data_IF_118841279021
#
_entry.id   IF_118841279021
#
_cell.length_a   1.000
_cell.length_b   1.000
_cell.length_c   1.000
_cell.angle_alpha   90.00
_cell.angle_beta   90.00
_cell.angle_gamma   90.00
#
_symmetry.space_group_name_H-M   'P 1'
#
loop_
_entity.id
_entity.type
_entity.pdbx_description
1 polymer ?
#
# COMPACT_ATOMS: atom_id res chain seq x y z
N UNK A 1 5.90 -30.15 8.91
CA UNK A 1 5.29 -28.55 9.03
C UNK A 1 5.26 -28.80 10.75
N UNK A 2 5.56 -28.00 11.66
CA UNK A 2 5.33 -27.55 13.25
C UNK A 2 3.81 -27.70 13.47
N UNK A 3 3.55 -28.65 14.71
CA UNK A 3 2.07 -28.27 15.25
C UNK A 3 1.51 -27.60 14.91
N UNK A 4 2.09 -26.19 15.64
CA UNK A 4 1.56 -24.34 15.97
C UNK A 4 1.19 -23.97 14.17
N UNK A 5 1.53 -24.47 12.91
CA UNK A 5 0.89 -24.04 11.70
C UNK A 5 -0.19 -24.76 11.26
N UNK A 6 -0.51 -25.84 11.77
CA UNK A 6 -2.09 -26.52 11.35
C UNK A 6 -3.06 -26.21 11.64
N UNK A 7 -2.83 -26.32 13.59
CA UNK A 7 -3.58 -24.89 13.92
C UNK A 7 -4.58 -23.73 13.75
N UNK A 8 -3.33 -23.02 13.08
CA UNK A 8 -3.70 -21.42 12.81
C UNK A 8 -4.37 -21.59 11.32
N UNK A 9 -4.20 -22.64 10.39
CA UNK A 9 -4.57 -23.33 9.49
C UNK A 9 -6.25 -23.29 9.98
N UNK A 10 -6.32 -24.46 10.55
CA UNK A 10 -8.02 -24.68 11.16
C UNK A 10 -8.68 -23.58 11.96
N UNK A 11 -7.91 -22.72 12.65
CA UNK A 11 -8.70 -21.75 13.15
C UNK A 11 -9.04 -20.34 12.14
N UNK A 12 -8.48 -20.04 11.13
CA UNK A 12 -8.39 -19.33 9.73
C UNK A 12 -9.66 -19.66 9.13
N UNK A 13 -10.32 -20.68 9.18
CA UNK A 13 -11.48 -21.34 8.56
C UNK A 13 -12.93 -21.45 9.61
N UNK A 14 -12.41 -20.46 10.69
CA UNK A 14 -13.27 -20.28 11.63
C UNK A 14 -13.66 -18.56 11.23
N UNK A 15 -12.65 -17.67 11.02
CA UNK A 15 -12.40 -16.41 11.03
C UNK A 15 -13.41 -15.85 10.06
N UNK A 16 -15.04 -15.58 10.20
CA UNK A 16 -15.55 -14.70 9.30
C UNK A 16 -14.84 -13.47 8.34
N UNK A 17 -14.00 -12.87 9.13
CA UNK A 17 -13.18 -11.44 8.82
C UNK A 17 -12.22 -11.83 7.69
N UNK A 18 -11.71 -13.37 7.85
CA UNK A 18 -10.89 -13.73 6.69
C UNK A 18 -11.43 -14.67 5.43
N UNK A 19 -11.55 -13.84 4.60
CA UNK A 19 -11.39 -15.01 2.81
C UNK A 19 -10.26 -15.28 2.52
N UNK A 20 -10.82 -16.76 1.97
CA UNK A 20 -9.35 -17.43 2.02
C UNK A 20 -9.94 -18.52 0.56
N UNK A 21 -9.72 -17.74 -1.16
CA UNK A 21 -10.41 -18.45 -2.10
C UNK A 21 -9.41 -19.12 -2.32
N UNK A 22 -10.02 -20.25 -3.10
CA UNK A 22 -8.96 -21.12 -3.67
C UNK A 22 -8.35 -20.99 -5.05
N UNK A 23 -7.42 -20.86 -5.47
CA UNK A 23 -6.90 -21.02 -7.05
C UNK A 23 -8.04 -20.82 -7.72
N UNK A 24 -8.79 -22.19 -7.79
CA UNK A 24 -9.21 -22.51 -9.20
C UNK A 24 -10.90 -21.18 -9.11
N UNK A 25 -11.17 -20.55 -8.04
CA UNK A 25 -12.21 -19.40 -7.91
C UNK A 25 -11.98 -18.55 -8.85
N UNK A 26 -10.39 -18.09 -8.95
CA UNK A 26 -10.21 -16.68 -9.37
C UNK A 26 -9.08 -17.42 -10.56
N UNK A 27 -8.55 -17.94 -10.64
CA UNK A 27 -8.20 -18.86 -12.12
C UNK A 27 -8.83 -20.09 -13.27
N UNK A 28 -8.48 -19.40 -14.34
CA UNK A 28 -9.58 -20.61 -15.44
C UNK A 28 -8.64 -21.34 -16.59
N UNK A 29 -7.29 -22.10 -16.38
CA UNK A 29 -6.56 -22.64 -16.98
C UNK A 29 -6.71 -23.85 -18.67
N UNK A 30 -8.65 -24.03 -18.41
CA UNK A 30 -9.05 -24.91 -19.23
C UNK A 30 -8.41 -25.33 -20.75
N UNK A 31 -8.53 -23.94 -20.85
CA UNK A 31 -7.81 -23.49 -22.91
C UNK A 31 -6.35 -23.72 -22.73
N UNK A 32 -5.52 -24.03 -22.27
CA UNK A 32 -4.03 -23.85 -22.19
C UNK A 32 -3.25 -22.30 -21.57
N UNK A 33 -4.47 -21.64 -21.52
CA UNK A 33 -4.22 -19.57 -21.32
C UNK A 33 -4.26 -19.92 -19.82
N UNK A 34 -4.37 -18.72 -19.49
CA UNK A 34 -3.95 -18.01 -18.14
C UNK A 34 -4.79 -16.83 -18.09
N UNK A 35 -6.70 -16.88 -17.78
CA UNK A 35 -7.42 -16.30 -17.13
C UNK A 35 -7.91 -15.59 -15.73
N UNK A 36 -8.28 -14.88 -15.14
CA UNK A 36 -8.48 -14.15 -14.27
C UNK A 36 -10.21 -14.34 -14.35
N UNK A 37 -10.54 -14.78 -13.02
CA UNK A 37 -12.17 -14.99 -12.83
C UNK A 37 -12.26 -13.71 -11.94
N UNK A 38 -13.73 -12.99 -11.77
CA UNK A 38 -14.23 -12.76 -10.82
C UNK A 38 -14.79 -13.12 -9.90
N UNK A 39 -13.84 -13.06 -8.33
CA UNK A 39 -14.46 -14.10 -7.53
C UNK A 39 -16.39 -13.17 -6.58
N UNK A 40 -16.83 -13.76 -6.59
CA UNK A 40 -18.28 -12.91 -6.02
C UNK A 40 -18.70 -12.17 -5.15
N UNK A 41 -17.33 -11.70 -4.00
CA UNK A 41 -16.98 -10.72 -3.38
C UNK A 41 -17.16 -9.28 -4.28
N UNK A 42 -16.05 -9.65 -5.57
CA UNK A 42 -16.30 -8.29 -5.90
C UNK A 42 -17.35 -7.52 -6.10
N UNK A 43 -17.26 -5.73 -6.07
CA UNK A 43 -18.35 -5.34 -5.56
C UNK A 43 -19.09 -5.38 -4.61
N UNK A 44 -19.10 -6.75 -3.17
CA UNK A 44 -19.98 -6.88 -2.71
C UNK A 44 -19.16 -6.73 -1.04
N UNK A 45 -17.79 -6.30 -1.14
CA UNK A 45 -17.27 -5.85 0.11
C UNK A 45 -17.57 -5.27 1.18
N UNK A 46 -18.60 -4.18 0.99
CA UNK A 46 -19.27 -3.63 1.88
C UNK A 46 -20.62 -4.25 2.76
N UNK A 47 -21.60 -4.70 1.40
CA UNK A 47 -22.22 -5.63 2.42
C UNK A 47 -22.43 -7.28 2.36
N UNK A 48 -20.94 -8.15 2.19
CA UNK A 48 -20.67 -9.08 2.76
C UNK A 48 -19.82 -8.95 3.95
N UNK A 49 -18.77 -8.16 4.32
CA UNK A 49 -17.54 -8.20 5.24
C UNK A 49 -17.57 -7.26 6.26
N UNK A 50 -18.29 -6.22 5.88
CA UNK A 50 -18.72 -4.87 7.11
C UNK A 50 -19.89 -5.01 7.50
N UNK A 51 -19.71 -4.23 8.86
CA UNK A 51 -21.07 -4.23 9.08
C UNK A 51 -21.48 -2.58 8.99
N UNK A 52 -20.94 -1.50 8.12
CA UNK A 52 -21.36 -0.44 7.81
C UNK A 52 -20.91 -0.31 6.30
N UNK A 53 -21.80 -0.08 5.15
CA UNK A 53 -20.66 0.22 3.83
C UNK A 53 -19.58 1.65 4.36
N UNK A 54 -18.39 1.39 4.19
CA UNK A 54 -17.88 2.76 3.90
C UNK A 54 -16.50 2.81 3.02
N UNK A 55 -15.92 3.67 2.50
CA UNK A 55 -14.76 4.06 1.98
C UNK A 55 -14.11 2.89 2.06
N UNK A 56 -13.32 1.96 1.64
CA UNK A 56 -12.24 0.68 1.37
C UNK A 56 -10.65 1.06 1.54
N UNK A 57 -9.99 0.44 2.75
CA UNK A 57 -8.68 1.32 2.73
C UNK A 57 -7.67 -0.37 2.14
N UNK A 58 -6.94 -0.84 1.05
CA UNK A 58 -6.04 -1.92 0.87
C UNK A 58 -4.98 -1.78 1.66
N UNK A 59 -4.55 -2.66 2.29
CA UNK A 59 -2.76 -2.70 2.83
C UNK A 59 -2.54 -4.32 2.01
N UNK A 60 -1.47 -4.21 1.17
CA UNK A 60 -0.89 -5.06 -0.06
C UNK A 60 0.34 -5.82 1.13
N UNK A 61 0.59 -7.18 1.15
CA UNK A 61 1.51 -7.61 1.82
C UNK A 61 1.74 -6.87 3.05
N UNK A 62 0.29 -7.23 3.73
CA UNK A 62 0.03 -6.92 4.83
C UNK A 62 0.76 -7.68 6.29
N UNK A 63 0.84 -8.98 5.57
CA UNK A 63 1.68 -9.84 6.67
C UNK A 63 0.78 -10.26 7.92
N UNK A 64 1.16 -10.03 9.47
CA UNK A 64 0.32 -10.07 10.31
C UNK A 64 -0.72 -9.20 10.60
N UNK A 65 -0.69 -8.47 9.77
CA UNK A 65 -1.94 -7.23 10.13
C UNK A 65 -1.82 -6.28 11.18
N UNK A 66 -0.91 -5.90 11.30
CA UNK A 66 -0.41 -4.84 12.54
C UNK A 66 -1.16 -3.26 11.90
N UNK A 67 -0.49 -3.07 10.86
CA UNK A 67 -0.94 -1.88 9.74
C UNK A 67 -2.28 -1.45 9.86
N UNK A 68 -3.10 -2.80 9.11
CA UNK A 68 -4.52 -2.64 9.24
C UNK A 68 -5.36 -2.72 10.04
N UNK A 69 -5.10 -3.25 11.23
CA UNK A 69 -5.52 -3.04 12.64
C UNK A 69 -5.58 -1.70 12.99
N UNK A 70 -4.64 -1.42 13.34
CA UNK A 70 -4.24 0.05 13.96
C UNK A 70 -4.47 1.34 13.12
N UNK A 71 -5.18 1.11 12.09
CA UNK A 71 -5.49 1.53 10.84
C UNK A 71 -6.76 2.00 10.83
N UNK A 72 -7.25 0.82 11.18
CA UNK A 72 -8.91 0.26 11.38
C UNK A 72 -9.45 0.99 12.78
N UNK A 73 -8.42 0.87 14.19
CA UNK A 73 -8.85 1.70 15.55
C UNK A 73 -8.75 3.43 15.42
N UNK A 74 -8.21 3.65 14.28
CA UNK A 74 -7.65 5.40 14.81
C UNK A 74 -8.74 5.91 13.64
N UNK A 75 -9.17 5.31 12.89
CA UNK A 75 -9.95 5.98 11.43
C UNK A 75 -11.19 5.30 11.44
N UNK A 76 -12.06 4.75 12.33
CA UNK A 76 -13.29 4.13 12.72
C UNK A 76 -14.37 4.32 11.37
N UNK A 77 -14.42 5.43 10.56
CA UNK A 77 -14.97 5.68 9.57
C UNK A 77 -14.58 5.21 7.96
N UNK A 78 -13.84 4.29 8.37
CA UNK A 78 -13.22 3.58 6.75
C UNK A 78 -13.02 2.06 6.87
N UNK A 79 -13.49 1.23 6.30
CA UNK A 79 -12.83 -0.65 6.15
C UNK A 79 -12.17 -0.73 5.71
N UNK A 80 -11.37 -1.80 6.14
CA UNK A 80 -9.66 -1.90 5.80
C UNK A 80 -9.63 -3.10 5.41
N UNK A 81 -8.83 -3.66 4.58
CA UNK A 81 -8.66 -4.98 4.63
C UNK A 81 -7.40 -5.28 3.43
N UNK A 82 -7.03 -5.80 4.84
CA UNK A 82 -5.15 -6.34 4.76
C UNK A 82 -5.25 -7.77 4.05
N UNK A 83 -4.25 -7.71 2.83
CA UNK A 83 -3.93 -8.55 1.46
C UNK A 83 -2.70 -9.42 1.84
N UNK A 84 -2.54 -10.86 1.95
CA UNK A 84 -1.09 -11.69 2.18
C UNK A 84 -1.23 -13.00 1.46
N UNK A 85 -0.22 -13.67 1.07
CA UNK A 85 -0.40 -14.90 0.53
C UNK A 85 -0.45 -16.02 1.91
N UNK A 86 0.74 -15.25 2.33
CA UNK A 86 0.78 -16.29 4.06
C UNK A 86 -0.31 -16.25 4.96
N UNK A 87 -1.31 -17.37 5.20
CA UNK A 87 -2.47 -17.81 5.62
C UNK A 87 -1.67 -18.04 7.20
N UNK A 88 -0.67 -18.33 7.68
CA UNK A 88 -0.45 -18.14 9.07
C UNK A 88 0.05 -17.11 9.64
N UNK A 89 0.34 -15.72 9.09
CA UNK A 89 0.76 -14.75 9.09
C UNK A 89 -0.54 -13.73 9.37
N UNK A 90 -1.67 -14.13 8.38
CA UNK A 90 -3.22 -13.31 8.30
C UNK A 90 -3.49 -13.96 9.95
N UNK A 91 -3.51 -14.77 10.13
CA UNK A 91 -4.29 -15.50 11.45
C UNK A 91 -3.61 -14.31 12.14
N UNK A 92 -2.67 -13.93 12.44
CA UNK A 92 -3.15 -13.11 13.69
C UNK A 92 -3.25 -11.64 14.17
N UNK A 93 -3.83 -11.35 12.49
CA UNK A 93 -4.27 -9.88 12.37
C UNK A 93 -5.99 -10.37 12.64
N UNK A 94 -6.63 -11.55 11.79
CA UNK A 94 -7.75 -12.30 11.69
C UNK A 94 -8.39 -12.50 12.79
N UNK A 95 -7.14 -13.45 14.24
CA UNK A 95 -7.25 -13.53 15.28
C UNK A 95 -8.03 -12.57 16.25
N UNK A 96 -6.77 -11.30 15.99
CA UNK A 96 -7.11 -9.83 16.62
C UNK A 96 -8.37 -9.11 16.63
N UNK A 97 -8.87 -9.12 14.69
CA UNK A 97 -10.06 -8.77 14.51
C UNK A 97 -11.18 -8.96 15.58
N UNK A 98 -11.01 -10.74 15.72
CA UNK A 98 -12.35 -11.07 16.02
C UNK A 98 -12.34 -10.91 17.48
N UNK A 99 -10.93 -11.52 18.56
CA UNK A 99 -10.91 -11.24 19.67
C UNK A 99 -11.10 -9.46 20.51
N UNK A 100 -11.55 -8.89 19.36
CA UNK A 100 -11.68 -7.12 19.29
C UNK A 100 -12.85 -6.90 18.84
N UNK A 101 -13.59 -7.85 18.53
CA UNK A 101 -14.80 -6.73 17.98
C UNK A 101 -14.62 -5.76 16.33
N UNK A 102 -13.66 -5.91 15.83
CA UNK A 102 -13.11 -4.85 15.15
C UNK A 102 -14.71 -5.26 13.89
N UNK A 103 -15.47 -4.29 13.59
CA UNK A 103 -16.64 -4.54 12.14
C UNK A 103 -16.12 -4.12 10.97
N UNK A 104 -15.10 -3.27 11.12
CA UNK A 104 -14.66 -2.43 9.85
C UNK A 104 -13.09 -2.98 9.48
N UNK A 105 -12.56 -4.83 9.91
CA UNK A 105 -11.89 -4.94 9.55
C UNK A 105 -12.04 -6.19 8.24
N UNK A 106 -11.80 -6.99 7.55
CA UNK A 106 -11.20 -7.52 6.89
C UNK A 106 -9.56 -8.35 6.39
N UNK A 107 -9.68 -9.33 6.15
CA UNK A 107 -8.64 -9.93 5.54
C UNK A 107 -8.56 -10.69 4.31
N UNK A 108 -7.97 -10.82 3.13
CA UNK A 108 -7.92 -11.60 2.25
C UNK A 108 -6.44 -12.51 1.17
N UNK A 109 -6.51 -13.97 1.80
CA UNK A 109 -5.88 -14.56 1.38
C UNK A 109 -5.53 -14.92 0.01
N UNK A 110 -4.42 -14.05 -0.82
CA UNK A 110 -4.03 -14.27 -2.27
C UNK A 110 -3.22 -13.83 -2.92
N UNK A 111 -2.79 -14.33 -3.80
CA UNK A 111 -1.58 -13.47 -4.58
C UNK A 111 -1.95 -12.41 -4.93
N UNK A 112 -1.28 -11.15 -4.45
CA UNK A 112 -1.68 -9.99 -5.08
C UNK A 112 -1.75 -9.58 -6.42
N UNK A 113 -0.85 -10.17 -7.51
CA UNK A 113 -1.02 -10.84 -8.91
C UNK A 113 -2.36 -10.47 -9.04
N UNK A 114 -3.59 -11.39 -8.36
CA UNK A 114 -4.89 -11.63 -8.53
C UNK A 114 -5.71 -10.99 -8.08
N UNK A 115 -5.55 -10.05 -7.56
CA UNK A 115 -5.59 -8.68 -7.04
C UNK A 115 -7.32 -8.22 -7.56
N UNK A 116 -7.37 -7.97 -9.13
CA UNK A 116 -8.26 -7.77 -9.76
C UNK A 116 -9.49 -8.48 -9.93
N UNK A 117 -9.17 -9.68 -9.51
CA UNK A 117 -10.57 -10.65 -9.33
C UNK A 117 -11.86 -10.12 -7.77
N UNK A 118 -11.36 -9.18 -7.09
CA UNK A 118 -11.57 -9.21 -5.91
C UNK A 118 -12.36 -7.85 -5.85
N UNK A 119 -11.87 -6.82 -6.39
CA UNK A 119 -12.07 -5.66 -6.38
C UNK A 119 -12.64 -5.24 -7.32
N UNK A 120 -14.11 -4.22 -7.50
CA UNK A 120 -14.82 -3.74 -8.87
C UNK A 120 -14.49 -2.44 -9.03
N UNK A 121 -14.56 -1.97 -10.43
CA UNK A 121 -14.15 -0.48 -10.54
C UNK A 121 -14.40 0.57 -9.75
N UNK A 122 -13.78 0.96 -8.99
CA UNK A 122 -14.38 2.19 -8.07
C UNK A 122 -14.31 1.60 -6.52
N UNK A 123 -14.09 0.54 -6.18
CA UNK A 123 -14.59 0.00 -4.77
C UNK A 123 -13.74 0.27 -4.02
N UNK A 124 -12.60 0.70 -4.43
CA UNK A 124 -10.82 1.01 -3.34
C UNK A 124 -10.80 2.39 -3.02
N UNK A 125 -10.77 3.01 -2.31
CA UNK A 125 -10.58 4.86 -1.81
C UNK A 125 -9.05 5.44 -1.88
N UNK A 126 -7.79 4.00 -1.68
CA UNK A 126 -6.63 3.84 -1.08
C UNK A 126 -6.30 2.81 -0.88
N UNK A 127 -4.63 2.79 -1.26
CA UNK A 127 -3.78 1.45 -1.54
C UNK A 127 -2.81 1.97 -0.40
N UNK A 128 -2.40 0.94 0.61
CA UNK A 128 -0.96 0.89 1.40
C UNK A 128 -0.23 -0.17 0.92
N UNK A 129 1.70 -0.01 0.42
CA UNK A 129 2.25 -0.37 0.67
C UNK A 129 3.08 -0.34 1.83
N UNK A 130 3.48 -1.42 2.61
CA UNK A 130 4.23 -0.93 3.78
C UNK A 130 5.22 -2.02 3.90
N UNK A 131 6.52 -1.56 4.12
CA UNK A 131 7.72 -2.50 4.03
C UNK A 131 7.33 -3.73 2.84
N UNK A 132 7.16 -3.89 1.65
CA UNK A 132 6.94 -4.49 0.36
C UNK A 132 7.90 -4.58 0.23
N UNK A 133 8.41 -5.77 -0.66
CA UNK A 133 10.00 -6.41 -0.72
C UNK A 133 9.84 -5.43 -1.80
N UNK A 134 11.18 -4.95 -1.96
CA UNK A 134 11.84 -3.78 -3.10
C UNK A 134 12.17 -4.67 -4.29
N UNK A 135 11.66 -6.06 -4.32
CA UNK A 135 12.14 -6.88 -5.74
C UNK A 135 13.20 -6.52 -6.43
N UNK A 136 14.73 -6.14 -5.82
CA UNK A 136 15.58 -5.38 -6.29
C UNK A 136 15.70 -6.35 -7.71
N UNK A 137 15.94 -7.35 -8.23
CA UNK A 137 16.20 -8.43 -9.85
C UNK A 137 15.16 -8.30 -10.61
N UNK A 138 14.11 -7.77 -10.10
CA UNK A 138 12.55 -7.87 -10.97
C UNK A 138 11.51 -6.47 -10.95
N UNK A 139 11.59 -5.66 -11.72
CA UNK A 139 11.21 -4.30 -11.66
C UNK A 139 9.31 -4.90 -11.67
N UNK A 140 9.14 -5.84 -12.62
CA UNK A 140 7.36 -6.18 -12.63
C UNK A 140 6.98 -6.53 -11.31
N UNK A 141 7.13 -6.92 -10.41
CA UNK A 141 7.48 -7.97 -9.11
C UNK A 141 7.06 -6.65 -8.10
N UNK A 142 7.72 -5.66 -8.35
CA UNK A 142 7.56 -4.30 -7.34
C UNK A 142 5.89 -4.29 -7.20
N UNK A 143 5.57 -3.78 -6.15
CA UNK A 143 3.68 -3.33 -6.14
C UNK A 143 3.61 -1.72 -6.71
N UNK A 144 5.07 -1.09 -6.90
CA UNK A 144 4.99 0.61 -7.38
C UNK A 144 4.93 0.11 -8.58
N UNK A 145 4.99 -0.66 -9.71
CA UNK A 145 5.62 -1.12 -10.45
C UNK A 145 4.26 -0.67 -11.95
N UNK A 146 5.01 -0.68 -13.10
CA UNK A 146 3.93 0.27 -14.05
C UNK A 146 2.90 -0.94 -14.18
N UNK A 147 3.08 -2.40 -13.87
CA UNK A 147 2.28 -3.34 -14.12
C UNK A 147 1.14 -3.50 -13.36
N UNK A 148 1.62 -3.01 -11.82
CA UNK A 148 0.58 -3.09 -10.75
C UNK A 148 0.27 -1.92 -10.96
N UNK A 149 0.38 -0.96 -11.21
CA UNK A 149 -0.59 0.19 -11.32
C UNK A 149 -1.49 0.36 -12.35
N UNK A 150 -1.44 -0.84 -13.39
CA UNK A 150 -2.41 -1.09 -14.65
C UNK A 150 -3.71 -1.69 -13.50
N UNK A 151 -3.15 -2.41 -12.76
CA UNK A 151 -3.80 -3.45 -12.00
C UNK A 151 -4.90 -2.39 -10.94
N UNK A 152 -4.60 -1.71 -10.19
CA UNK A 152 -5.06 -0.10 -9.52
C UNK A 152 -5.77 0.06 -9.58
N UNK A 153 -5.05 0.82 -11.24
CA UNK A 153 -6.56 1.61 -12.03
C UNK A 153 -7.72 1.13 -12.20
N UNK A 154 -7.94 -0.22 -12.28
CA UNK A 154 -8.88 -0.94 -12.65
C UNK A 154 -10.08 -0.70 -11.38
N UNK A 155 -9.61 -0.68 -10.14
CA UNK A 155 -10.14 -0.93 -8.85
C UNK A 155 -10.42 0.47 -7.87
N UNK A 156 -9.27 1.33 -8.19
CA UNK A 156 -9.45 2.22 -7.48
C UNK A 156 -9.90 3.70 -7.88
N UNK A 157 -11.10 3.80 -6.81
CA UNK A 157 -12.11 5.51 -6.74
C UNK A 157 -10.55 6.69 -7.19
N UNK A 158 -11.61 7.47 -8.29
CA UNK A 158 -10.75 8.42 -8.83
C UNK A 158 -10.74 9.61 -7.52
N UNK A 159 -9.13 10.24 -7.88
CA UNK A 159 -8.27 10.40 -6.89
C UNK A 159 -8.02 9.77 -5.77
N UNK A 160 -8.05 8.45 -5.80
CA UNK A 160 -7.78 7.50 -4.63
C UNK A 160 -6.33 7.58 -4.64
N UNK A 161 -5.77 6.92 -3.76
CA UNK A 161 -4.29 7.38 -3.10
C UNK A 161 -3.87 5.97 -3.00
N UNK A 162 -1.94 6.12 -3.28
CA UNK A 162 -1.42 4.80 -3.02
C UNK A 162 -0.08 5.68 -2.41
N UNK A 163 -0.64 5.01 -0.89
CA UNK A 163 0.90 5.34 -0.04
C UNK A 163 1.90 3.92 -0.06
N UNK A 164 3.55 4.60 -0.19
CA UNK A 164 3.93 3.96 0.00
C UNK A 164 5.04 4.47 1.52
N UNK A 165 5.22 3.15 2.57
CA UNK A 165 6.18 2.94 3.73
C UNK A 165 7.20 2.12 3.54
N UNK A 166 8.26 2.65 3.56
CA UNK A 166 9.22 1.77 3.45
C UNK A 166 10.64 2.46 3.48
N UNK A 167 11.73 1.49 4.68
CA UNK A 167 13.21 1.34 5.09
C UNK A 167 14.05 1.25 3.65
N UNK A 168 13.66 0.61 2.58
CA UNK A 168 14.28 0.59 1.07
C UNK A 168 14.47 2.33 0.87
N UNK A 169 15.03 2.36 0.07
CA UNK A 169 15.70 4.03 -0.44
C UNK A 169 15.59 3.25 -1.91
N UNK A 170 16.08 2.52 -2.43
CA UNK A 170 15.93 1.84 -3.53
C UNK A 170 14.40 1.90 -3.76
N UNK A 171 13.66 1.36 -3.41
CA UNK A 171 12.25 1.67 -3.77
C UNK A 171 11.40 2.72 -3.49
N UNK A 172 11.76 3.46 -2.65
CA UNK A 172 11.18 4.72 -2.66
C UNK A 172 11.74 5.55 -3.59
N UNK A 173 12.89 5.47 -4.57
CA UNK A 173 13.51 6.35 -5.58
C UNK A 173 12.46 5.66 -6.40
N UNK A 174 12.81 4.07 -6.76
CA UNK A 174 11.79 3.82 -8.00
C UNK A 174 10.64 3.96 -7.98
N UNK A 175 10.05 4.30 -7.20
CA UNK A 175 8.59 3.98 -6.97
C UNK A 175 8.55 6.22 -7.46
N UNK A 176 8.94 6.58 -6.97
CA UNK A 176 9.07 8.49 -7.35
C UNK A 176 9.55 8.54 -8.55
N UNK A 177 10.34 7.87 -9.09
CA UNK A 177 10.43 8.01 -10.80
C UNK A 177 9.64 7.19 -11.39
N UNK A 178 8.77 6.17 -10.68
CA UNK A 178 7.86 5.76 -11.84
C UNK A 178 6.66 6.55 -11.73
N UNK A 179 6.47 7.10 -10.91
CA UNK A 179 5.52 8.46 -10.73
C UNK A 179 5.83 9.53 -11.39
N UNK A 180 6.92 10.12 -11.72
CA UNK A 180 7.39 11.50 -12.08
C UNK A 180 7.53 11.53 -13.98
N UNK A 181 7.76 10.20 -14.08
CA UNK A 181 7.82 9.34 -15.54
C UNK A 181 6.02 8.60 -16.31
N UNK A 182 5.32 9.02 -15.59
CA UNK A 182 4.02 9.17 -15.90
C UNK A 182 3.41 10.06 -15.41
N UNK A 183 3.44 11.21 -15.01
CA UNK A 183 3.16 12.84 -14.79
C UNK A 183 2.33 12.67 -13.20
N UNK A 184 2.41 11.26 -12.34
CA UNK A 184 1.58 11.06 -11.39
C UNK A 184 1.44 12.69 -10.50
N UNK A 185 0.25 13.26 -9.78
CA UNK A 185 0.35 14.22 -8.95
C UNK A 185 0.74 13.18 -7.36
N UNK A 186 2.32 13.79 -6.99
CA UNK A 186 2.51 13.48 -5.37
C UNK A 186 2.53 14.07 -4.45
N UNK A 187 1.02 13.91 -3.70
CA UNK A 187 0.70 14.76 -2.68
C UNK A 187 1.24 14.72 -1.88
N UNK A 188 3.01 13.85 -1.08
CA UNK A 188 3.50 13.84 -0.22
C UNK A 188 4.65 12.84 -0.41
N UNK A 189 5.95 13.39 -0.09
CA UNK A 189 7.41 12.79 -0.24
C UNK A 189 8.15 12.91 1.26
N UNK A 190 8.92 12.06 1.41
CA UNK A 190 10.26 12.24 2.51
C UNK A 190 11.06 11.49 2.42
N UNK A 191 12.07 11.67 2.81
CA UNK A 191 13.27 10.40 2.79
C UNK A 191 13.80 9.87 4.71
N UNK A 192 13.10 10.63 5.09
CA UNK A 192 13.11 10.34 6.57
C UNK A 192 12.01 10.97 7.39
N UNK A 193 11.11 10.00 7.47
CA UNK A 193 9.17 10.12 8.26
C UNK A 193 9.71 10.85 9.20
N UNK A 194 10.65 10.30 10.51
CA UNK A 194 10.71 10.45 11.46
C UNK A 194 11.30 11.60 12.11
N UNK A 195 12.05 12.54 10.86
CA UNK A 195 13.36 13.37 11.23
C UNK A 195 12.54 15.04 10.91
N UNK A 196 12.06 15.67 12.06
CA UNK A 196 11.43 16.71 11.77
C UNK A 196 12.28 18.15 11.25
N UNK A 197 13.80 17.55 10.97
CA UNK A 197 13.82 18.52 10.19
C UNK A 197 14.18 18.17 8.43
N UNK A 198 13.54 16.92 8.45
CA UNK A 198 13.56 16.18 7.15
C UNK A 198 11.88 16.93 6.46
N UNK A 199 11.54 18.08 5.51
CA UNK A 199 10.69 18.23 4.82
C UNK A 199 9.69 16.67 4.39
N UNK A 200 8.23 16.97 4.29
CA UNK A 200 7.34 16.29 3.68
C UNK A 200 6.80 17.38 2.04
N UNK A 201 7.94 17.18 0.80
CA UNK A 201 7.44 17.80 -0.16
C UNK A 201 5.94 17.21 -0.59
N UNK A 202 5.76 18.20 -1.43
CA UNK A 202 4.82 17.70 -2.57
C UNK A 202 5.10 17.90 -3.85
N UNK A 203 5.23 17.21 -5.25
CA UNK A 203 5.20 18.06 -6.75
C UNK A 203 3.90 17.45 -7.35
N UNK A 204 3.56 18.71 -7.98
CA UNK A 204 2.24 18.63 -8.95
C UNK A 204 2.99 18.35 -10.00
N UNK A 205 2.75 17.52 -11.43
CA UNK A 205 2.97 17.41 -12.92
C UNK A 205 2.95 19.39 -13.16
N UNK A 206 3.59 19.43 -13.68
CA UNK A 206 3.85 21.25 -14.33
C UNK A 206 2.94 21.12 -15.09
N UNK A 207 1.73 21.06 -15.59
CA UNK A 207 1.14 21.75 -16.88
C UNK A 207 1.84 22.68 -17.61
N UNK A 208 2.65 22.47 -18.48
CA UNK A 208 3.65 23.13 -19.32
C UNK A 208 3.51 24.50 -19.00
N UNK A 209 3.89 25.57 -18.21
CA UNK A 209 3.76 26.71 -18.12
C UNK A 209 3.96 27.32 -19.65
N UNK A 210 3.20 28.33 -20.17
CA UNK A 210 3.65 29.06 -20.69
C UNK A 210 4.30 29.61 -20.15
N UNK A 211 5.69 30.25 -20.97
CA UNK A 211 7.01 31.36 -20.36
C UNK A 211 6.17 32.52 -20.54
N UNK A 212 5.11 33.32 -20.66
CA UNK A 212 4.17 34.55 -20.36
C UNK A 212 3.16 34.31 -19.56
N UNK A 213 3.14 33.69 -18.69
CA UNK A 213 2.26 33.64 -17.52
C UNK A 213 3.17 34.41 -16.41
N UNK A 214 2.60 35.87 -16.32
CA UNK A 214 3.05 36.67 -15.16
C UNK A 214 3.06 35.42 -13.61
N UNK A 215 3.96 35.54 -13.06
CA UNK A 215 4.17 34.82 -11.67
C UNK A 215 3.26 35.62 -10.38
N UNK A 216 2.64 35.00 -10.00
CA UNK A 216 1.79 35.54 -8.75
C UNK A 216 2.95 35.70 -7.67
N UNK A 217 2.95 36.68 -6.98
CA UNK A 217 4.13 36.88 -5.95
C UNK A 217 3.70 35.68 -4.64
N UNK A 218 4.66 35.39 -4.40
CA UNK A 218 4.13 34.21 -2.72
C UNK A 218 4.01 35.47 -1.81
N UNK A 219 2.65 35.40 -1.22
CA UNK A 219 2.77 35.98 -0.23
C UNK A 219 3.23 35.20 1.30
N UNK A 220 4.10 35.70 1.78
CA UNK A 220 4.63 35.16 2.91
C UNK A 220 3.66 35.42 3.83
N UNK A 221 3.44 34.16 4.57
CA UNK A 221 2.98 33.88 5.40
C UNK A 221 3.15 33.22 6.75
N UNK A 222 4.25 33.76 7.32
CA UNK A 222 4.85 33.49 8.71
C UNK A 222 3.62 33.04 9.59
N UNK A 223 3.03 32.08 9.72
CA UNK A 223 2.09 31.19 11.08
C UNK A 223 2.09 30.02 10.99
N UNK A 224 2.89 29.41 11.95
CA UNK A 224 2.35 27.84 12.65
C UNK A 224 3.09 27.03 11.36
N UNK A 225 3.89 26.42 12.03
CA UNK A 225 4.88 25.24 11.70
C UNK A 225 4.49 24.04 12.19
N UNK A 226 3.20 23.42 11.85
CA UNK A 226 2.59 22.27 11.92
C UNK A 226 2.82 21.84 10.51
N UNK A 227 3.73 20.58 11.01
CA UNK A 227 4.40 19.82 10.26
C UNK A 227 3.46 19.01 9.16
N UNK A 228 2.33 19.28 8.47
CA UNK A 228 1.05 19.20 7.98
C UNK A 228 1.74 19.31 6.39
N UNK A 229 1.77 17.67 5.73
CA UNK A 229 1.73 17.47 4.61
C UNK A 229 0.64 18.21 3.62
N UNK A 230 0.74 19.07 2.61
CA UNK A 230 -0.26 19.96 1.93
C UNK A 230 -1.00 19.37 1.39
N UNK A 231 -0.82 17.96 0.96
CA UNK A 231 -1.98 17.25 0.17
C UNK A 231 -2.51 15.84 1.38
N UNK A 232 -2.06 15.70 2.28
CA UNK A 232 -2.54 14.77 3.27
C UNK A 232 -3.36 15.05 4.32
N UNK A 233 -4.83 14.55 4.47
CA UNK A 233 -5.47 15.02 5.46
C UNK A 233 -5.02 14.63 7.60
N UNK A 234 -5.10 15.17 8.42
CA UNK A 234 -4.82 14.83 9.49
C UNK A 234 -4.82 13.57 10.16
N UNK A 235 -5.71 12.68 10.08
CA UNK A 235 -6.00 11.22 10.40
C UNK A 235 -5.11 10.63 9.47
N UNK A 236 -4.52 11.02 8.59
CA UNK A 236 -3.52 10.11 7.64
C UNK A 236 -2.31 10.31 7.64
N UNK A 237 -1.98 11.40 8.22
CA UNK A 237 -0.74 12.37 9.06
C UNK A 237 -0.37 11.61 10.55
N UNK A 238 -0.98 11.32 10.86
CA UNK A 238 -1.72 10.67 12.40
C UNK A 238 -1.41 9.33 12.52
N UNK A 239 -1.82 8.62 11.52
CA UNK A 239 -1.35 7.47 11.32
C UNK A 239 -0.14 7.22 10.95
N UNK A 240 0.57 7.88 9.55
CA UNK A 240 1.67 7.72 9.44
C UNK A 240 3.05 7.33 10.17
N UNK A 241 2.95 8.30 11.40
CA UNK A 241 4.38 8.60 12.36
C UNK A 241 3.44 7.73 13.48
N UNK A 242 2.13 7.31 14.08
CA UNK A 242 2.01 6.75 15.25
C UNK A 242 1.76 4.77 14.88
N UNK A 243 1.26 5.07 14.47
CA UNK A 243 1.10 3.40 13.60
C UNK A 243 2.86 2.89 13.37
N UNK A 244 3.44 2.11 14.32
CA UNK A 244 4.89 1.21 13.55
C UNK A 244 4.48 -0.20 13.91
N UNK A 245 5.06 -1.03 12.73
CA UNK A 245 4.64 -1.85 12.98
C UNK A 245 6.14 -2.59 13.37
N UNK A 246 5.96 -3.90 13.89
CA UNK A 246 7.41 -4.77 14.00
C UNK A 246 8.32 -4.57 13.50
N UNK A 247 7.90 -4.81 12.28
CA UNK A 247 9.21 -4.21 11.14
C UNK A 247 9.47 -3.15 11.05
N UNK A 248 8.96 -2.61 11.44
CA UNK A 248 9.38 -0.90 11.30
C UNK A 248 10.48 -0.64 12.53
N UNK A 249 10.01 -0.98 13.74
CA UNK A 249 10.82 -0.74 15.06
C UNK A 249 11.81 -1.61 14.97
N UNK A 250 11.91 -2.56 13.93
CA UNK A 250 13.24 -3.32 14.02
C UNK A 250 14.35 -2.69 13.01
N UNK A 251 14.20 -1.92 12.11
CA UNK A 251 14.54 -0.88 11.21
C UNK A 251 14.99 0.25 12.13
N UNK A 252 14.06 0.42 12.38
CA UNK A 252 14.12 1.70 12.78
C UNK A 252 15.71 1.91 14.30
N UNK A 253 15.21 0.93 15.41
CA UNK A 253 16.70 0.44 15.97
C UNK A 253 17.82 0.21 15.18
N UNK A 254 18.17 -0.41 13.80
CA UNK A 254 18.95 -1.19 13.17
C UNK A 254 19.60 0.49 12.50
N UNK A 255 19.04 1.54 12.75
CA UNK A 255 19.28 3.35 12.11
C UNK A 255 18.43 3.23 10.77
N UNK A 256 18.14 2.15 10.19
CA UNK A 256 17.43 2.64 8.95
C UNK A 256 16.18 3.93 8.90
N UNK A 257 16.61 4.82 8.03
CA UNK A 257 15.43 5.73 7.88
C UNK A 257 14.42 5.34 6.77
N UNK A 258 12.79 5.89 7.54
CA UNK A 258 11.58 5.36 7.27
C UNK A 258 11.45 6.38 5.86
N UNK A 259 11.02 6.01 4.46
CA UNK A 259 10.83 6.83 3.51
C UNK A 259 9.49 6.47 3.29
N UNK A 260 9.04 7.45 3.11
CA UNK A 260 6.91 7.53 2.57
C UNK A 260 7.08 8.80 1.52
N UNK A 261 5.73 8.07 0.71
CA UNK A 261 5.91 8.29 -0.79
C UNK A 261 3.77 8.63 -0.94
N UNK A 262 3.32 9.41 -1.26
CA UNK A 262 1.95 9.14 -1.56
C UNK A 262 1.36 9.86 -2.58
N UNK A 263 0.88 9.18 -3.40
CA UNK A 263 0.78 9.94 -4.89
C UNK A 263 -1.01 9.18 -5.49
N UNK A 264 -1.26 10.20 -6.24
CA UNK A 264 -2.44 9.20 -6.92
C UNK A 264 -2.17 9.02 -8.94
N UNK A 265 -2.97 8.17 -9.03
CA UNK A 265 -3.09 7.07 -10.46
C UNK A 265 -3.69 7.96 -11.55
N UNK A 266 -4.04 9.01 -11.62
CA UNK A 266 -4.87 9.63 -12.58
C UNK A 266 -4.23 9.97 -14.06
N UNK A 267 -3.58 9.13 -14.58
CA UNK A 267 -3.44 8.88 -15.49
C UNK A 267 -3.97 8.36 -16.87
N UNK A 268 -4.03 9.49 -18.17
CA UNK A 268 -4.29 8.39 -19.43
C UNK A 268 -3.40 7.79 -19.70
N UNK A 269 -3.96 6.37 -21.17
CA UNK A 269 -2.80 5.53 -21.53
C UNK A 269 -2.51 4.81 -20.37
N UNK A 270 -1.40 3.85 -21.25
CA UNK A 270 -0.69 3.01 -20.29
C UNK A 270 0.59 3.27 -19.62
N UNK A 271 0.59 2.75 -18.13
CA UNK A 271 1.42 3.61 -17.40
C UNK A 271 3.08 3.05 -18.07
N UNK A 272 4.30 3.71 -18.22
CA UNK A 272 5.24 3.42 -18.09
C UNK A 272 6.68 3.36 -17.09
N UNK A 273 7.74 2.39 -17.36
CA UNK A 273 8.67 2.66 -16.76
C UNK A 273 9.45 3.53 -16.47
N UNK A 274 10.41 3.97 -16.05
CA UNK A 274 11.41 5.06 -16.10
C UNK A 274 12.20 4.39 -16.48
N UNK A 275 12.93 5.54 -17.47
CA UNK A 275 13.98 5.44 -18.15
C UNK A 275 15.23 5.94 -17.38
N UNK A 276 14.98 6.78 -17.12
CA UNK A 276 16.38 7.55 -16.07
C UNK A 276 16.62 6.47 -14.33
N UNK A 277 15.85 5.64 -14.13
CA UNK A 277 16.24 4.89 -12.98
C UNK A 277 17.53 4.14 -12.89
N UNK A 278 18.47 4.39 -12.55
CA UNK A 278 19.73 3.60 -12.49
C UNK A 278 19.81 3.00 -11.37
N UNK A 279 19.18 1.56 -11.67
CA UNK A 279 19.13 0.40 -10.42
C UNK A 279 20.27 -0.21 -9.80
N UNK A 280 21.55 -0.10 -10.83
CA UNK A 280 22.63 0.01 -10.59
C UNK A 280 23.51 0.68 -9.15
N UNK A 281 23.13 1.72 -9.23
CA UNK A 281 23.38 3.15 -8.10
C UNK A 281 22.45 2.46 -7.01
N UNK A 282 21.37 2.39 -7.11
CA UNK A 282 20.39 2.46 -5.68
C UNK A 282 20.04 1.57 -4.94
N UNK A 283 20.83 0.15 -6.17
CA UNK A 283 20.83 -1.18 -5.24
C UNK A 283 22.37 -1.10 -4.13
N UNK A 284 23.34 -0.88 -5.06
CA UNK A 284 24.61 -0.45 -4.11
C UNK A 284 24.52 0.50 -2.60
N UNK A 285 23.52 1.54 -2.62
CA UNK A 285 23.48 2.01 -1.97
C UNK A 285 22.19 1.62 -0.31
N UNK A 286 21.42 0.79 -1.07
CA UNK A 286 20.69 -0.62 -0.52
C UNK A 286 21.14 -1.65 0.99
N UNK A 287 22.39 -1.70 0.66
CA UNK A 287 23.38 -2.65 0.97
C UNK A 287 22.91 -4.31 1.02
N UNK A 288 23.50 -4.99 2.12
CA UNK A 288 22.89 -6.24 1.97
C UNK A 288 21.42 -5.90 3.63
N UNK A 289 20.55 -6.40 3.19
CA UNK A 289 19.41 -6.41 4.09
C UNK A 289 19.91 -7.48 5.56
N UNK A 290 20.25 -7.07 6.49
CA UNK A 290 19.93 -9.08 7.46
C UNK A 290 18.50 -8.72 7.26
N UNK A 291 17.87 -9.44 6.76
CA UNK A 291 16.65 -10.25 7.33
C UNK A 291 17.12 -11.16 8.96
N UNK A 292 16.80 -10.92 9.69
CA UNK A 292 16.69 -11.85 11.21
C UNK A 292 15.69 -13.22 9.90
N UNK A 293 16.31 -13.92 10.15
CA UNK A 293 15.44 -15.10 9.59
C UNK A 293 15.12 -15.96 10.74
N UNK A 294 14.09 -15.84 11.50
CA UNK A 294 13.45 -16.68 12.87
C UNK A 294 13.39 -15.57 14.25
N UNK A 295 11.99 -15.42 13.49
CA UNK A 295 11.08 -14.58 14.79
C UNK A 295 9.67 -15.01 14.71
#
# INVERSE_FOLDING_TARGET
MGHGKLRKFAENETFKCLLQPSASEVMDKSDGGFRVLNHPIKGNWNSNMFAKAQPIVLELGCGRGEYTIDLSRRVPSRNYIGVDIKGARLWQGAKYAVEHDLPNVAFLRTRIELIEAFFAPREVSEIWLTFSDPQLGSANKRLSSPVFLEKYRKFLAPGGRIHLKTDSRFLYEYTKAVANANGLNILAATTDLYNPNVPISTSHPQLDSDPNTPRRPELDSESNRTNAAPGLDKETMAALTDVQTFYERMFMKQGYKINYLCFTINHEGPFVAPSDFDSDYWRSIEGPRKFIQNV
#
